data_IF_251803458079
#
_entry.id   IF_251803458079
#
_cell.length_a   1.000
_cell.length_b   1.000
_cell.length_c   1.000
_cell.angle_alpha   90.00
_cell.angle_beta   90.00
_cell.angle_gamma   90.00
#
_symmetry.space_group_name_H-M   'P 1'
#
loop_
_entity.id
_entity.type
_entity.pdbx_description
1 polymer ?
#
# COMPACT_ATOMS: atom_id res chain seq x y z
N UNK A 1 14.92 -3.11 -5.85
CA UNK A 1 13.96 -2.69 -4.59
C UNK A 1 14.12 -4.16 -3.10
N UNK A 2 14.00 -5.38 -3.69
CA UNK A 2 14.84 -6.70 -3.00
C UNK A 2 16.68 -6.35 -2.39
N UNK A 3 17.13 -6.10 -3.39
CA UNK A 3 18.99 -5.90 -3.26
C UNK A 3 19.36 -4.76 -2.52
N UNK A 4 18.17 -3.59 -2.38
CA UNK A 4 18.46 -2.84 -1.44
C UNK A 4 18.04 -2.91 -0.22
N UNK A 5 17.08 -3.73 0.05
CA UNK A 5 16.09 -3.59 1.32
C UNK A 5 17.20 -4.77 2.27
N UNK A 6 18.13 -5.99 0.97
CA UNK A 6 19.30 -7.03 1.75
C UNK A 6 20.08 -5.80 2.56
N UNK A 7 20.34 -4.93 2.01
CA UNK A 7 21.67 -3.87 2.17
C UNK A 7 21.30 -3.25 3.40
N UNK A 8 19.90 -3.17 4.03
CA UNK A 8 19.10 -1.91 4.93
C UNK A 8 19.91 -2.63 6.33
N UNK A 9 20.36 -1.39 6.86
CA UNK A 9 21.71 -1.57 8.45
C UNK A 9 19.68 -1.20 9.36
N UNK A 10 18.91 -0.79 9.29
CA UNK A 10 18.16 -0.33 10.33
C UNK A 10 16.98 -1.37 10.92
N UNK A 11 16.36 -1.41 11.24
CA UNK A 11 15.01 -2.21 12.05
C UNK A 11 14.10 -2.64 10.62
N UNK A 12 13.72 -0.87 10.23
CA UNK A 12 12.43 -0.58 9.44
C UNK A 12 12.98 -0.54 8.46
N UNK A 13 12.38 -0.81 6.80
CA UNK A 13 12.51 -0.23 5.66
C UNK A 13 11.05 0.05 5.39
N UNK A 14 11.77 1.31 4.46
CA UNK A 14 10.51 2.21 3.67
C UNK A 14 10.49 1.91 2.27
N UNK A 15 9.88 1.60 1.40
CA UNK A 15 9.72 1.42 0.46
C UNK A 15 9.04 2.85 -0.50
N UNK A 16 9.30 3.64 -1.55
CA UNK A 16 8.78 4.68 -1.62
C UNK A 16 8.77 4.37 -3.18
N UNK A 17 7.54 5.28 -4.58
CA UNK A 17 8.19 5.49 -5.69
C UNK A 17 9.08 6.24 -5.91
N UNK A 18 9.55 6.61 -7.12
CA UNK A 18 10.32 7.81 -7.46
C UNK A 18 9.83 9.08 -8.01
N UNK A 19 8.39 8.69 -7.77
CA UNK A 19 7.61 9.86 -8.47
C UNK A 19 6.90 10.33 -7.24
N UNK A 20 7.69 10.63 -6.02
CA UNK A 20 7.15 11.04 -4.94
C UNK A 20 7.91 12.24 -4.02
N UNK A 21 7.11 13.09 -3.46
CA UNK A 21 7.83 14.26 -2.67
C UNK A 21 7.67 14.16 -1.14
N UNK A 22 8.32 14.08 -0.19
CA UNK A 22 8.12 13.68 0.97
C UNK A 22 8.13 15.27 1.74
N UNK A 23 6.45 15.25 2.44
CA UNK A 23 6.12 16.58 3.36
C UNK A 23 6.61 16.36 4.81
N UNK A 24 6.61 17.88 5.21
CA UNK A 24 7.23 17.66 6.29
C UNK A 24 6.98 16.91 7.14
N UNK A 25 7.60 16.25 8.17
CA UNK A 25 6.90 15.22 9.22
C UNK A 25 6.45 14.30 9.06
N UNK A 26 6.97 13.66 7.58
CA UNK A 26 6.01 12.32 6.51
C UNK A 26 6.58 11.34 7.97
N UNK A 27 8.06 11.15 8.39
CA UNK A 27 8.05 10.38 8.63
C UNK A 27 8.47 10.33 10.28
N UNK A 28 8.58 11.26 11.21
CA UNK A 28 8.28 11.50 12.10
C UNK A 28 6.62 11.00 12.47
N UNK A 29 5.98 11.10 11.61
CA UNK A 29 4.56 10.17 11.79
C UNK A 29 4.20 8.41 11.89
N UNK A 30 5.40 8.02 11.01
CA UNK A 30 5.63 6.55 10.99
C UNK A 30 6.14 6.38 12.32
N UNK A 31 7.15 7.36 12.94
CA UNK A 31 7.93 6.78 13.66
C UNK A 31 6.84 6.71 15.06
N UNK A 32 5.85 7.83 15.26
CA UNK A 32 4.98 8.01 16.33
C UNK A 32 4.01 6.43 16.56
N UNK A 33 3.88 6.23 15.03
CA UNK A 33 2.86 4.88 14.82
C UNK A 33 3.83 3.92 15.41
N UNK A 34 4.39 3.44 14.85
CA UNK A 34 5.87 2.60 15.27
C UNK A 34 5.78 1.81 16.94
N UNK A 35 5.85 3.10 17.78
CA UNK A 35 6.32 3.09 18.99
C UNK A 35 4.41 2.56 19.77
N UNK A 36 3.66 2.58 19.24
CA UNK A 36 1.98 1.87 19.56
C UNK A 36 2.15 0.90 18.47
N UNK A 37 2.57 0.21 17.89
CA UNK A 37 2.47 -1.09 17.57
C UNK A 37 2.61 -2.23 18.68
N UNK A 38 1.84 -3.31 18.79
CA UNK A 38 1.64 -4.57 19.57
C UNK A 38 2.97 -5.41 19.25
N UNK A 39 3.39 -5.31 18.25
CA UNK A 39 4.16 -6.27 17.29
C UNK A 39 4.81 -5.92 16.41
N UNK A 40 6.27 -6.91 15.90
CA UNK A 40 6.86 -6.02 14.76
C UNK A 40 6.33 -6.98 13.35
N UNK A 41 4.91 -7.48 13.56
CA UNK A 41 4.73 -8.19 12.15
C UNK A 41 3.28 -7.04 12.27
N UNK A 42 3.19 -5.92 11.52
CA UNK A 42 2.75 -4.97 10.91
C UNK A 42 3.01 -3.97 9.68
N UNK A 43 2.15 -3.50 8.78
CA UNK A 43 2.22 -3.13 7.32
C UNK A 43 1.97 -1.54 8.05
N UNK A 44 2.59 -0.54 8.08
CA UNK A 44 1.90 1.37 7.72
C UNK A 44 2.71 1.24 6.39
N UNK A 45 1.11 1.89 5.85
CA UNK A 45 1.66 3.33 4.73
C UNK A 45 1.85 4.68 4.68
N UNK A 46 2.41 5.40 4.62
CA UNK A 46 1.94 6.98 4.25
C UNK A 46 0.74 7.51 3.27
N UNK A 47 0.08 7.96 3.69
CA UNK A 47 -0.96 8.79 3.01
C UNK A 47 -0.72 9.72 1.89
N UNK A 48 -1.14 9.30 0.79
CA UNK A 48 -0.46 9.76 -0.27
C UNK A 48 -1.10 11.22 -0.73
N UNK A 49 -1.06 12.30 -1.19
CA UNK A 49 -1.47 13.52 -1.63
C UNK A 49 -1.41 13.41 -3.13
N UNK A 50 -2.84 13.42 -3.79
CA UNK A 50 -2.84 13.06 -5.23
C UNK A 50 -3.34 14.65 -6.20
N UNK A 51 -2.34 14.73 -7.33
CA UNK A 51 -3.24 15.90 -7.71
C UNK A 51 -4.68 15.88 -8.70
N UNK A 52 -5.14 14.60 -8.46
CA UNK A 52 -6.76 14.05 -9.56
C UNK A 52 -7.20 13.24 -8.71
N UNK A 53 -8.75 13.58 -8.56
CA UNK A 53 -9.26 12.97 -7.70
C UNK A 53 -9.36 11.42 -8.89
N UNK A 54 -9.01 10.12 -8.75
CA UNK A 54 -9.09 9.22 -9.33
C UNK A 54 -10.39 8.18 -8.07
N UNK A 55 -10.91 9.06 -7.49
CA UNK A 55 -12.12 7.96 -6.28
C UNK A 55 -11.34 6.91 -5.95
N UNK A 56 -9.53 7.54 -5.29
CA UNK A 56 -9.13 6.15 -4.25
C UNK A 56 -9.44 7.18 -2.94
N UNK A 57 -10.04 5.88 -2.09
CA UNK A 57 -10.50 6.38 -1.05
C UNK A 57 -9.52 6.48 0.30
N UNK A 58 -8.09 6.20 -0.14
CA UNK A 58 -6.35 6.03 0.83
C UNK A 58 -5.96 7.15 0.51
N UNK A 59 -6.22 8.58 -0.06
CA UNK A 59 -5.67 9.55 -0.89
C UNK A 59 -5.95 10.98 0.11
N UNK A 60 -5.36 12.11 0.16
CA UNK A 60 -5.99 13.22 -0.08
C UNK A 60 -5.89 13.94 -1.43
N UNK A 61 -7.20 14.87 -1.91
CA UNK A 61 -6.97 15.42 -3.24
C UNK A 61 -6.46 16.44 -3.19
N UNK A 62 -5.12 16.97 -3.49
CA UNK A 62 -4.68 18.20 -3.62
C UNK A 62 -4.06 18.44 -4.75
N UNK A 63 -4.31 19.20 -5.61
CA UNK A 63 -2.97 19.52 -6.65
C UNK A 63 -2.20 20.73 -6.60
N UNK A 64 -0.41 20.60 -6.41
CA UNK A 64 0.30 21.08 -6.22
C UNK A 64 0.92 20.79 -7.27
N UNK A 65 1.02 20.35 -8.66
CA UNK A 65 1.98 19.91 -10.29
C UNK A 65 1.23 18.59 -9.89
N UNK A 66 1.67 18.62 -11.88
CA UNK A 66 1.23 16.98 -11.98
C UNK A 66 2.85 16.54 -12.95
N UNK A 67 3.55 16.79 -13.04
CA UNK A 67 5.31 16.17 -12.92
C UNK A 67 5.99 17.68 -12.11
N UNK A 68 7.57 17.47 -12.56
CA UNK A 68 8.61 17.84 -11.50
C UNK A 68 8.55 19.18 -12.40
N UNK A 69 7.97 19.37 -13.24
CA UNK A 69 8.35 20.93 -13.86
C UNK A 69 7.44 21.95 -13.78
N UNK A 70 6.17 21.64 -13.15
CA UNK A 70 5.15 22.16 -12.54
C UNK A 70 4.79 21.91 -11.08
N UNK A 71 5.83 21.31 -10.50
CA UNK A 71 5.89 21.29 -8.73
C UNK A 71 5.75 22.76 -7.68
N UNK A 72 4.70 22.71 -7.48
CA UNK A 72 4.51 23.64 -6.34
C UNK A 72 5.11 23.30 -5.13
N UNK A 73 6.28 22.87 -4.51
CA UNK A 73 7.15 22.44 -3.20
C UNK A 73 6.29 23.16 -2.03
N UNK A 74 6.95 25.18 -2.33
CA UNK A 74 6.21 25.75 -1.39
C UNK A 74 4.95 26.05 -1.08
N UNK A 75 4.03 26.08 -2.46
CA UNK A 75 2.70 25.99 -1.73
C UNK A 75 1.85 24.31 -0.87
N UNK A 76 2.73 23.56 -1.28
CA UNK A 76 2.95 22.32 -0.90
C UNK A 76 2.91 22.11 0.53
N UNK A 77 4.64 22.33 0.97
CA UNK A 77 4.67 22.59 2.36
C UNK A 77 3.96 23.65 3.07
N UNK A 78 3.32 24.57 2.86
CA UNK A 78 2.59 25.65 3.50
C UNK A 78 0.82 24.91 3.58
N UNK A 79 0.69 24.08 2.93
CA UNK A 79 -0.85 23.53 2.65
C UNK A 79 -0.50 22.46 3.77
N UNK A 80 0.48 21.47 3.87
CA UNK A 80 0.99 20.24 4.69
C UNK A 80 0.01 20.34 6.20
N UNK A 81 0.09 21.64 6.94
CA UNK A 81 -0.62 21.42 8.09
C UNK A 81 -2.09 21.30 8.17
N UNK A 82 -2.77 21.47 6.83
CA UNK A 82 -3.97 21.46 6.72
C UNK A 82 -4.34 20.57 5.77
N UNK A 83 -3.41 19.57 5.22
CA UNK A 83 -3.42 18.20 4.35
C UNK A 83 -3.41 17.40 5.44
N UNK A 84 -4.75 16.59 5.84
CA UNK A 84 -4.74 15.44 6.65
C UNK A 84 -5.52 14.33 6.24
N UNK A 85 -5.82 13.52 6.95
CA UNK A 85 -6.78 12.53 6.89
C UNK A 85 -6.71 11.72 8.64
N UNK A 86 -7.95 10.99 8.75
CA UNK A 86 -7.74 9.84 9.58
C UNK A 86 -7.21 8.79 9.17
N UNK A 87 -6.33 8.18 9.89
CA UNK A 87 -6.31 6.43 9.78
C UNK A 87 -6.89 5.62 9.57
N UNK A 88 -6.03 5.33 8.54
CA UNK A 88 -7.22 4.25 7.58
C UNK A 88 -6.53 2.86 7.24
N UNK A 89 -7.68 1.98 7.18
CA UNK A 89 -6.76 0.42 7.19
C UNK A 89 -6.97 -0.25 5.68
N UNK A 90 -6.14 -1.12 5.56
CA UNK A 90 -5.44 -1.60 4.44
C UNK A 90 -4.63 -1.29 3.98
N UNK A 91 -3.57 -0.93 4.51
CA UNK A 91 -2.64 -0.63 4.09
C UNK A 91 -1.42 -1.35 2.78
N UNK A 92 -0.91 -0.90 1.90
CA UNK A 92 -0.74 -1.59 0.55
C UNK A 92 0.16 -0.96 0.04
N UNK A 93 0.07 0.43 -0.06
CA UNK A 93 0.42 1.40 -1.33
C UNK A 93 2.16 2.04 -0.36
N UNK A 94 2.82 2.04 -1.57
CA UNK A 94 4.07 3.37 -1.00
C UNK A 94 3.63 4.61 -0.38
N UNK A 95 4.35 5.30 1.01
CA UNK A 95 5.10 4.58 1.24
C UNK A 95 5.26 3.90 2.15
N UNK A 96 5.57 2.65 1.95
CA UNK A 96 5.44 1.18 2.63
C UNK A 96 5.87 0.98 3.54
N UNK A 97 5.99 0.72 5.16
CA UNK A 97 6.79 0.49 6.36
C UNK A 97 6.49 -0.73 6.87
N UNK A 98 8.16 -1.63 7.09
CA UNK A 98 7.64 -2.64 7.41
C UNK A 98 8.86 -3.20 8.32
N UNK A 99 8.90 -4.12 9.37
CA UNK A 99 10.30 -4.23 9.96
C UNK A 99 10.61 -5.17 8.69
N UNK A 100 12.31 -4.98 8.71
CA UNK A 100 13.43 -5.54 7.69
C UNK A 100 13.41 -7.20 8.04
N UNK A 101 13.06 -7.84 9.11
CA UNK A 101 12.97 -9.22 9.33
C UNK A 101 12.22 -9.87 8.58
N UNK A 102 10.88 -9.36 8.61
CA UNK A 102 9.64 -9.53 8.17
C UNK A 102 9.71 -9.88 6.87
N UNK A 103 10.21 -8.75 6.21
CA UNK A 103 10.60 -8.36 4.67
C UNK A 103 11.42 -9.79 4.34
N UNK A 104 12.19 -9.83 5.09
CA UNK A 104 13.38 -10.70 4.33
C UNK A 104 12.28 -12.47 4.99
N UNK A 105 12.00 -12.64 5.80
CA UNK A 105 10.93 -13.82 6.20
C UNK A 105 10.18 -14.29 5.06
N UNK A 106 9.35 -13.31 4.52
CA UNK A 106 8.57 -12.98 3.20
C UNK A 106 8.89 -13.28 2.05
N UNK A 107 10.41 -13.18 1.94
CA UNK A 107 10.96 -12.81 0.52
C UNK A 107 10.94 -11.67 -0.56
N UNK A 108 10.26 -10.53 0.29
CA UNK A 108 10.40 -9.43 -0.19
C UNK A 108 9.58 -9.24 -1.30
N UNK A 109 9.45 -8.07 -2.16
CA UNK A 109 8.69 -8.49 -3.66
C UNK A 109 8.97 -9.76 -4.22
N UNK A 110 7.51 -10.01 -5.21
CA UNK A 110 8.12 -11.08 -5.65
C UNK A 110 8.39 -10.87 -7.36
N UNK A 111 9.29 -11.93 -7.42
CA UNK A 111 10.24 -11.82 -8.46
C UNK A 111 9.57 -11.69 -10.08
N UNK A 112 8.39 -12.89 -9.77
CA UNK A 112 7.26 -13.29 -11.09
C UNK A 112 7.02 -11.93 -11.17
N UNK A 113 6.54 -11.03 -10.43
CA UNK A 113 5.16 -10.30 -10.67
C UNK A 113 5.99 -8.60 -11.43
N UNK A 114 7.52 -8.74 -11.63
CA UNK A 114 8.59 -7.26 -12.12
C UNK A 114 9.33 -8.11 -13.75
N UNK A 115 8.51 -7.21 -14.59
CA UNK A 115 8.06 -5.52 -14.52
C UNK A 115 6.99 -5.68 -14.35
N UNK A 116 6.17 -4.64 -13.77
CA UNK A 116 4.98 -4.70 -13.72
C UNK A 116 4.03 -5.11 -12.18
N UNK A 117 2.33 -4.37 -12.45
CA UNK A 117 1.44 -4.55 -11.56
C UNK A 117 1.15 -5.52 -10.34
N UNK A 118 0.57 -4.97 -9.35
CA UNK A 118 0.26 -5.91 -8.12
C UNK A 118 1.31 -6.55 -7.69
N UNK A 119 2.35 -6.07 -7.25
CA UNK A 119 3.71 -6.19 -6.46
C UNK A 119 3.05 -5.84 -4.86
N UNK A 120 2.48 -5.13 -4.75
CA UNK A 120 1.66 -4.32 -3.49
C UNK A 120 1.03 -5.07 -3.12
N UNK A 121 -0.17 -5.56 -3.58
CA UNK A 121 -1.30 -6.53 -3.07
C UNK A 121 -0.28 -8.29 -2.94
N UNK A 122 0.46 -8.25 -3.52
CA UNK A 122 0.81 -9.67 -3.46
C UNK A 122 2.02 -9.61 -2.00
N UNK A 123 2.68 -8.19 -1.76
CA UNK A 123 3.61 -8.52 -0.43
C UNK A 123 2.30 -8.21 0.26
N UNK A 124 1.16 -7.00 0.22
CA UNK A 124 0.69 -7.13 1.61
C UNK A 124 -0.55 -8.48 1.86
N UNK A 125 -0.79 -9.67 0.72
CA UNK A 125 -1.12 -10.90 0.83
C UNK A 125 0.01 -11.62 1.52
N UNK A 126 1.40 -11.86 1.13
CA UNK A 126 2.03 -12.82 2.04
C UNK A 126 2.41 -12.25 3.66
N UNK A 127 2.39 -10.51 3.82
CA UNK A 127 2.40 -10.52 5.20
C UNK A 127 0.63 -11.10 5.96
N UNK A 128 -0.43 -11.04 5.03
CA UNK A 128 -1.19 -11.23 5.50
C UNK A 128 -1.30 -13.38 5.69
N UNK A 129 -0.90 -13.77 4.98
CA UNK A 129 -0.42 -15.30 5.11
C UNK A 129 0.25 -15.13 6.22
N UNK A 130 1.15 -14.47 6.09
CA UNK A 130 2.23 -14.66 7.78
C UNK A 130 1.63 -14.40 8.85
N UNK A 131 0.50 -14.48 8.69
CA UNK A 131 -0.33 -13.84 10.27
C UNK A 131 -0.53 -12.03 10.23
N UNK A 132 -0.27 -11.51 9.77
CA UNK A 132 0.06 -9.87 9.94
C UNK A 132 -1.82 -9.49 9.89
N UNK A 133 -1.98 -8.91 11.27
CA UNK A 133 -3.22 -8.01 10.62
C UNK A 133 -3.30 -6.64 11.13
N UNK A 134 -2.14 -6.07 11.05
CA UNK A 134 -2.01 -4.86 11.37
C UNK A 134 -1.58 -3.92 10.12
N UNK A 135 -2.89 -3.47 9.36
CA UNK A 135 -2.76 -2.62 7.83
C UNK A 135 -2.59 -1.28 7.63
N UNK A 136 -2.13 -0.78 8.43
CA UNK A 136 -2.39 1.16 8.73
C UNK A 136 -1.68 1.88 8.11
N UNK A 137 -3.17 2.48 7.47
CA UNK A 137 -2.53 3.93 6.21
C UNK A 137 -2.38 5.49 7.66
N UNK A 138 -1.42 5.62 8.07
CA UNK A 138 -1.03 7.22 8.47
C UNK A 138 -1.41 8.05 8.32
N UNK A 139 -2.45 8.45 8.58
CA UNK A 139 -3.21 9.94 8.32
C UNK A 139 -2.41 10.92 7.85
N UNK A 140 -1.78 11.44 8.74
CA UNK A 140 -0.69 12.84 8.99
C UNK A 140 0.80 12.38 8.59
N UNK A 141 0.90 11.18 7.93
CA UNK A 141 2.23 10.72 6.94
C UNK A 141 2.32 11.35 5.77
N UNK A 142 2.52 12.45 5.40
CA UNK A 142 1.89 13.08 3.92
C UNK A 142 3.39 12.59 3.14
N UNK A 143 3.30 11.96 2.07
CA UNK A 143 3.60 12.43 0.72
C UNK A 143 2.74 12.76 -0.39
N UNK A 144 3.65 13.50 -1.09
CA UNK A 144 2.80 14.07 -2.50
C UNK A 144 3.23 12.55 -3.80
N UNK A 145 2.29 12.72 -4.04
CA UNK A 145 3.02 11.43 -5.43
C UNK A 145 1.94 11.89 -6.66
N UNK A 146 2.84 12.09 -7.91
CA UNK A 146 2.79 12.89 -9.37
C UNK A 146 1.76 12.30 -9.83
N UNK A 147 1.40 10.61 -10.08
CA UNK A 147 0.89 10.18 -10.51
C UNK A 147 1.83 9.66 -11.86
N UNK A 148 2.98 9.93 -12.02
CA UNK A 148 3.38 9.79 -13.54
C UNK A 148 2.95 8.72 -14.40
N UNK A 149 3.06 8.92 -15.24
CA UNK A 149 2.58 7.97 -16.57
C UNK A 149 3.81 7.55 -16.97
N UNK A 150 4.06 5.78 -16.85
CA UNK A 150 5.55 5.37 -17.39
C UNK A 150 5.22 5.67 -18.63
N UNK A 151 6.54 5.78 -19.83
CA UNK A 151 6.48 6.70 -20.95
C UNK A 151 6.31 4.71 -22.36
N UNK A 152 5.50 4.08 -21.33
CA UNK A 152 4.76 2.61 -21.77
C UNK A 152 5.81 1.77 -22.55
N UNK A 153 7.51 2.48 -22.36
CA UNK A 153 8.43 1.45 -23.07
C UNK A 153 8.70 0.22 -22.13
N UNK A 154 8.20 -0.51 -21.50
CA UNK A 154 8.32 -1.77 -20.44
C UNK A 154 6.82 -2.40 -20.60
N UNK A 155 7.16 -3.62 -21.30
CA UNK A 155 5.68 -4.54 -21.21
C UNK A 155 5.95 -4.86 -19.87
N UNK A 156 4.47 -4.44 -19.63
CA UNK A 156 4.05 -5.03 -17.92
C UNK A 156 3.03 -6.26 -18.23
N UNK A 157 3.57 -6.82 -17.04
CA UNK A 157 3.28 -8.35 -16.65
C UNK A 157 1.43 -8.33 -16.52
N UNK A 158 0.90 -9.33 -17.07
CA UNK A 158 -0.77 -9.42 -16.37
C UNK A 158 -0.99 -9.65 -14.91
N UNK A 159 -0.34 -8.78 -14.24
CA UNK A 159 -0.49 -9.40 -12.61
C UNK A 159 -1.83 -9.22 -11.95
N UNK A 160 -2.67 -9.20 -12.32
CA UNK A 160 -4.31 -8.99 -12.17
C UNK A 160 -4.78 -10.60 -12.45
N UNK A 161 -3.84 -11.18 -13.45
CA UNK A 161 -4.18 -12.49 -13.76
C UNK A 161 -2.78 -13.10 -12.79
N UNK A 162 -1.79 -13.00 -12.57
CA UNK A 162 -0.70 -13.61 -11.98
C UNK A 162 -0.88 -13.39 -10.28
N UNK A 163 -1.43 -12.42 -9.84
CA UNK A 163 -2.45 -12.50 -8.66
C UNK A 163 -3.21 -13.47 -8.25
N UNK A 164 -3.96 -13.70 -8.92
CA UNK A 164 -5.39 -14.71 -8.95
C UNK A 164 -5.13 -15.97 -9.20
N UNK A 165 -4.12 -16.78 -9.91
CA UNK A 165 -3.36 -17.75 -10.21
C UNK A 165 -2.66 -18.28 -8.95
N UNK A 166 -1.64 -16.90 -8.01
CA UNK A 166 -1.19 -17.73 -7.08
C UNK A 166 -1.63 -17.51 -5.55
N UNK A 167 -3.06 -16.52 -5.31
CA UNK A 167 -3.51 -16.20 -4.18
C UNK A 167 -5.28 -16.60 -4.24
N UNK A 168 -5.51 -17.84 -5.59
CA UNK A 168 -7.12 -17.99 -5.47
C UNK A 168 -8.31 -16.92 -5.49
N UNK A 169 -7.99 -15.70 -5.27
CA UNK A 169 -8.57 -14.50 -5.49
C UNK A 169 -7.99 -13.69 -5.91
N UNK A 170 -9.42 -12.24 -6.25
CA UNK A 170 -8.38 -11.40 -7.01
C UNK A 170 -8.18 -10.17 -6.04
N UNK A 171 -7.61 -9.43 -6.44
CA UNK A 171 -7.03 -8.31 -5.47
C UNK A 171 -8.42 -7.39 -4.84
N UNK A 172 -9.07 -7.49 -5.94
CA UNK A 172 -10.28 -6.68 -5.33
C UNK A 172 -11.14 -7.25 -4.01
N UNK A 173 -10.78 -8.99 -4.03
CA UNK A 173 -11.75 -9.39 -3.07
C UNK A 173 -10.78 -9.43 -1.92
N UNK A 174 -8.87 -9.37 -1.76
CA UNK A 174 -8.66 -9.56 -0.83
C UNK A 174 -8.46 -7.55 -0.19
N UNK A 175 -8.40 -6.63 -0.67
CA UNK A 175 -8.79 -5.47 -0.85
C UNK A 175 -10.05 -5.08 0.25
N UNK A 176 -11.09 -5.78 -0.28
CA UNK A 176 -12.61 -5.60 0.31
C UNK A 176 -12.50 -6.17 1.89
N UNK A 177 -12.26 -7.71 1.68
CA UNK A 177 -12.89 -8.08 2.42
C UNK A 177 -11.72 -8.75 3.61
N UNK A 178 -10.57 -8.84 3.40
CA UNK A 178 -9.89 -8.70 3.98
C UNK A 178 -9.12 -7.45 4.87
N UNK A 179 -8.39 -6.65 3.93
CA UNK A 179 -7.97 -5.29 4.14
C UNK A 179 -9.05 -4.32 4.46
N UNK A 180 -9.89 -4.28 4.21
CA UNK A 180 -10.97 -3.05 4.09
C UNK A 180 -10.45 -1.60 4.00
N UNK A 181 -9.75 -2.11 2.93
CA UNK A 181 -9.13 -0.80 2.48
C UNK A 181 -9.58 0.57 2.39
N UNK A 182 -9.00 1.39 2.64
CA UNK A 182 -9.29 2.75 2.76
C UNK A 182 -10.96 3.45 3.64
N UNK A 183 -11.16 2.05 4.64
CA UNK A 183 -12.04 2.46 5.62
C UNK A 183 -11.18 3.24 6.82
N UNK A 184 -11.81 3.93 7.59
CA UNK A 184 -11.58 4.47 8.92
C UNK A 184 -11.27 3.62 9.81
N UNK A 185 -9.78 3.66 10.23
CA UNK A 185 -9.09 2.93 11.24
C UNK A 185 -9.95 2.57 12.76
N UNK A 186 -10.42 3.46 12.96
CA UNK A 186 -10.95 3.90 14.58
C UNK A 186 -10.82 3.47 15.44
N UNK A 187 -10.78 3.00 16.23
CA UNK A 187 -10.11 2.24 17.68
C UNK A 187 -9.55 1.35 17.34
N UNK A 188 -9.99 0.31 16.69
CA UNK A 188 -9.43 -0.81 16.27
C UNK A 188 -8.77 -0.98 15.23
N UNK A 189 -6.99 -1.18 15.25
CA UNK A 189 -6.56 -1.18 13.73
C UNK A 189 -6.49 -2.65 13.22
N UNK A 190 -6.65 -3.44 14.40
CA UNK A 190 -6.25 -5.29 13.90
C UNK A 190 -7.62 -5.67 13.23
N UNK A 191 -7.34 -6.18 11.79
CA UNK A 191 -7.79 -6.83 11.50
C UNK A 191 -8.35 -8.12 11.61
N UNK A 192 -10.05 -8.65 11.79
CA UNK A 192 -10.70 -9.83 11.49
C UNK A 192 -10.49 -10.48 10.35
N UNK A 193 -9.66 -12.43 10.89
CA UNK A 193 -10.32 -12.78 9.35
C UNK A 193 -11.67 -12.95 8.81
N UNK A 194 -12.14 -12.47 7.78
CA UNK A 194 -13.13 -12.82 7.17
C UNK A 194 -14.10 -13.64 7.48
N UNK A 195 -15.45 -13.74 8.03
CA UNK A 195 -16.77 -14.75 7.98
C UNK A 195 -16.34 -15.01 6.50
N UNK A 196 -16.58 -16.75 6.15
CA UNK A 196 -16.67 -16.78 4.85
C UNK A 196 -18.45 -16.99 4.50
N UNK A 197 -19.03 -15.67 4.46
CA UNK A 197 -20.28 -15.38 4.16
C UNK A 197 -21.01 -15.63 2.84
N UNK A 198 -21.81 -15.23 2.54
CA UNK A 198 -22.48 -15.66 1.36
C UNK A 198 -22.02 -14.45 0.45
N UNK A 199 -21.49 -13.17 1.27
CA UNK A 199 -20.88 -12.17 0.11
C UNK A 199 -19.49 -12.58 0.05
N UNK A 200 -18.81 -13.23 0.55
CA UNK A 200 -17.29 -13.53 0.50
C UNK A 200 -17.35 -14.78 -0.57
N UNK A 201 -18.40 -15.93 0.01
CA UNK A 201 -18.35 -17.42 -0.54
C UNK A 201 -18.43 -16.76 -2.18
N UNK A 202 -19.24 -16.10 -2.85
CA UNK A 202 -19.72 -15.25 -4.24
C UNK A 202 -18.68 -15.07 -4.84
N UNK A 203 -17.51 -13.96 -4.36
CA UNK A 203 -16.70 -13.63 -4.51
C UNK A 203 -15.41 -14.90 -4.73
N UNK A 204 -15.56 -15.71 -4.02
CA UNK A 204 -14.39 -16.60 -4.20
C UNK A 204 -14.80 -17.11 -5.60
N UNK A 205 -15.89 -17.88 -5.04
CA UNK A 205 -16.56 -18.84 -6.55
C UNK A 205 -16.23 -17.84 -8.07
N UNK A 206 -16.70 -16.57 -7.76
CA UNK A 206 -16.23 -15.95 -9.39
C UNK A 206 -14.97 -15.82 -9.37
N UNK A 207 -13.71 -15.97 -8.45
CA UNK A 207 -12.49 -16.13 -8.69
C UNK A 207 -12.00 -17.48 -8.81
N UNK A 208 -12.29 -18.59 -8.56
CA UNK A 208 -12.57 -20.00 -9.31
C UNK A 208 -12.85 -19.94 -10.25
N UNK A 209 -14.15 -19.54 -10.84
CA UNK A 209 -14.57 -19.54 -12.36
C UNK A 209 -13.28 -19.00 -13.26
N UNK A 210 -13.22 -17.33 -12.73
CA UNK A 210 -12.26 -16.60 -13.72
C UNK A 210 -10.90 -17.48 -13.80
N UNK A 211 -10.24 -18.04 -12.16
CA UNK A 211 -9.41 -18.63 -12.67
C UNK A 211 -9.09 -19.86 -13.81
N UNK A 212 -9.94 -20.66 -13.70
CA UNK A 212 -10.59 -21.97 -14.02
C UNK A 212 -10.36 -21.78 -16.44
N UNK A 213 -10.86 -20.25 -16.15
CA UNK A 213 -11.36 -19.88 -17.75
C UNK A 213 -10.79 -18.78 -18.57
N UNK A 214 -9.24 -18.50 -17.74
CA UNK A 214 -8.18 -17.50 -18.38
C UNK A 214 -6.63 -18.44 -18.49
#
# INVERSE_FOLDING_TARGET
MNLAAARATRDYVVYMNDDMYCCPGWDAALVRRIEQMPTDLFMLSGTMVEPVDTRNPCVVVSNFGRDAEQFDAAGLVAATPRLARADWLGSTWPPTLVHRDWWNRIGGYSSELSPGMSSDNDFSMKFWDAGCRIFLGVGDSLVYHFQQKSTGKIVKNDGRRQFLNKWGMTQATFDRYYLHRGEPAGSRIALDTPAVDGRLKRALLRSRIKRAFS
#
